data_IF_838183235812
#
_entry.id   IF_838183235812
#
_cell.length_a   1.000
_cell.length_b   1.000
_cell.length_c   1.000
_cell.angle_alpha   90.00
_cell.angle_beta   90.00
_cell.angle_gamma   90.00
#
_symmetry.space_group_name_H-M   'P 1'
#
loop_
_entity.id
_entity.type
_entity.pdbx_description
1 polymer ?
#
# COMPACT_ATOMS: atom_id res chain seq x y z
N UNK A 1 1.27 23.47 3.99
CA UNK A 1 0.86 22.44 5.55
C UNK A 1 0.03 23.02 6.31
N UNK A 2 0.67 23.83 7.27
CA UNK A 2 0.25 23.94 8.66
C UNK A 2 -1.45 24.39 8.32
N UNK A 3 -1.93 25.24 7.21
CA UNK A 3 -3.15 26.00 6.85
C UNK A 3 -4.12 24.85 6.62
N UNK A 4 -3.41 24.10 6.65
CA UNK A 4 -4.22 22.19 6.03
C UNK A 4 -4.34 21.58 7.39
N UNK A 5 -3.60 22.03 8.27
CA UNK A 5 -3.74 20.92 9.20
C UNK A 5 -2.70 20.15 9.74
N UNK A 6 -1.92 19.89 8.37
CA UNK A 6 -0.76 19.06 7.93
C UNK A 6 0.41 19.03 8.83
N UNK A 7 0.81 18.29 9.90
CA UNK A 7 2.05 18.68 10.68
C UNK A 7 3.75 18.05 9.79
N UNK A 8 4.55 19.18 9.52
CA UNK A 8 5.81 18.91 8.70
C UNK A 8 7.07 17.99 9.65
N UNK A 9 7.27 16.75 9.04
CA UNK A 9 8.55 16.23 9.92
C UNK A 9 9.52 15.82 8.84
N UNK A 10 11.23 16.32 9.82
CA UNK A 10 11.87 16.31 9.14
C UNK A 10 13.04 14.95 9.23
N UNK A 11 13.14 14.19 7.94
CA UNK A 11 13.58 12.81 8.21
C UNK A 11 15.40 13.24 8.26
N UNK A 12 15.64 12.65 9.90
CA UNK A 12 16.91 12.87 9.78
C UNK A 12 18.23 12.06 9.80
N UNK A 13 18.86 12.12 9.22
CA UNK A 13 20.48 11.35 9.14
C UNK A 13 21.34 11.67 10.60
N UNK A 14 21.47 11.39 11.47
CA UNK A 14 22.56 11.42 12.70
C UNK A 14 23.25 10.66 12.97
N UNK A 15 23.04 9.60 12.51
CA UNK A 15 23.94 8.17 12.89
C UNK A 15 25.35 8.42 11.85
N UNK A 16 25.81 9.12 11.08
CA UNK A 16 26.44 9.48 10.33
C UNK A 16 26.93 10.43 9.61
N UNK A 17 28.30 10.97 8.76
CA UNK A 17 28.15 12.22 7.96
C UNK A 17 29.40 11.19 7.23
N UNK A 18 29.47 12.49 5.93
CA UNK A 18 30.19 12.31 4.75
C UNK A 18 31.20 13.42 4.37
N UNK A 19 32.25 12.76 4.30
CA UNK A 19 33.71 14.25 4.01
C UNK A 19 33.00 15.94 4.14
N UNK A 20 31.87 16.13 3.35
CA UNK A 20 31.23 17.17 3.41
C UNK A 20 30.98 17.86 4.43
N UNK A 21 30.33 16.98 5.77
CA UNK A 21 30.50 17.61 7.02
C UNK A 21 31.99 18.34 7.68
N UNK A 22 31.85 19.59 7.60
CA UNK A 22 33.13 20.60 8.30
C UNK A 22 33.60 19.69 9.61
N UNK A 23 33.06 19.28 10.21
CA UNK A 23 33.24 18.36 11.97
C UNK A 23 34.14 17.21 11.52
N UNK A 24 33.83 16.74 10.09
CA UNK A 24 34.23 15.46 9.89
C UNK A 24 36.02 15.13 9.83
N UNK A 25 36.73 16.64 9.10
CA UNK A 25 37.48 17.62 8.90
C UNK A 25 38.51 18.33 9.67
N UNK A 26 37.73 18.81 10.66
CA UNK A 26 38.33 19.25 11.82
C UNK A 26 39.35 18.69 12.90
N UNK A 27 38.88 17.12 12.67
CA UNK A 27 40.09 15.93 13.71
C UNK A 27 40.22 15.03 12.83
N UNK A 28 41.13 15.25 11.42
CA UNK A 28 41.60 14.57 10.71
C UNK A 28 42.44 13.51 11.03
N UNK A 29 42.73 12.67 11.02
CA UNK A 29 43.97 11.49 10.41
C UNK A 29 44.34 11.19 8.93
N UNK A 30 45.33 12.25 8.42
CA UNK A 30 44.97 12.35 7.12
C UNK A 30 46.02 10.82 6.84
N UNK A 31 46.75 10.13 7.48
CA UNK A 31 47.38 8.66 7.03
C UNK A 31 46.65 7.32 7.19
N UNK A 32 45.03 7.66 7.71
CA UNK A 32 44.18 6.50 7.63
C UNK A 32 42.95 7.27 6.95
N UNK A 33 42.71 8.29 6.61
CA UNK A 33 41.80 8.69 5.39
C UNK A 33 40.06 8.80 6.47
N UNK A 34 40.12 8.82 7.91
CA UNK A 34 39.18 9.34 8.63
C UNK A 34 39.21 10.20 9.68
N UNK A 35 38.71 10.05 10.49
CA UNK A 35 38.28 11.35 11.73
C UNK A 35 39.46 10.83 12.75
N UNK A 36 40.14 11.76 13.38
CA UNK A 36 40.78 10.87 14.46
C UNK A 36 40.56 10.77 15.35
N UNK A 37 41.34 9.87 16.26
CA UNK A 37 40.79 9.62 17.68
C UNK A 37 40.45 9.94 18.28
N UNK A 38 40.94 11.41 18.97
CA UNK A 38 40.73 12.57 19.75
C UNK A 38 39.81 13.17 19.30
N UNK A 39 38.92 13.27 17.78
CA UNK A 39 38.09 14.12 17.36
C UNK A 39 36.18 13.67 18.74
N UNK A 40 36.01 14.73 19.48
CA UNK A 40 34.88 14.93 20.12
C UNK A 40 33.67 14.49 19.41
N UNK A 41 33.51 14.12 18.22
CA UNK A 41 32.07 13.63 17.66
C UNK A 41 31.89 12.40 16.92
N UNK A 42 33.39 11.86 16.25
CA UNK A 42 33.14 11.08 15.79
C UNK A 42 33.79 9.63 16.00
N UNK A 43 33.42 8.56 15.96
CA UNK A 43 34.14 7.56 16.10
C UNK A 43 35.38 7.30 14.77
N UNK A 44 37.11 6.78 15.23
CA UNK A 44 37.67 6.82 14.31
C UNK A 44 37.51 5.48 13.16
N UNK A 45 37.24 4.56 13.92
CA UNK A 45 36.24 3.44 12.79
C UNK A 45 34.92 3.30 13.33
N UNK A 46 34.13 3.10 12.44
CA UNK A 46 32.57 2.59 13.02
C UNK A 46 32.71 1.53 12.79
N UNK A 47 31.75 1.76 14.12
CA UNK A 47 31.24 0.03 15.03
C UNK A 47 30.13 -1.06 14.49
N UNK A 48 29.52 -0.47 13.36
CA UNK A 48 28.28 -1.49 13.12
C UNK A 48 28.63 -1.71 11.78
N UNK A 49 29.77 -2.96 11.52
CA UNK A 49 29.72 -3.68 10.55
C UNK A 49 28.81 -4.66 10.28
N UNK A 50 27.88 -4.68 9.46
CA UNK A 50 28.83 -4.44 7.95
C UNK A 50 27.53 -2.66 7.43
N UNK A 51 27.03 -2.48 8.36
CA UNK A 51 26.53 -1.21 8.35
C UNK A 51 27.30 0.25 8.65
N UNK A 52 27.78 0.59 7.75
CA UNK A 52 29.16 1.59 8.43
C UNK A 52 28.93 2.18 6.85
N UNK A 53 28.25 3.50 6.96
CA UNK A 53 28.05 4.76 5.61
C UNK A 53 28.90 6.07 6.41
N UNK A 54 30.10 6.30 5.96
CA UNK A 54 30.33 7.34 6.03
C UNK A 54 31.13 7.33 7.28
N UNK A 55 31.24 8.32 7.82
CA UNK A 55 32.04 8.58 9.64
C UNK A 55 30.60 8.64 10.60
N UNK A 56 31.27 7.77 11.17
CA UNK A 56 30.19 7.44 12.68
C UNK A 56 30.20 8.60 13.76
N UNK A 57 29.10 8.95 13.89
CA UNK A 57 28.89 9.81 14.89
C UNK A 57 29.13 8.74 16.57
N UNK A 58 30.07 9.19 17.19
CA UNK A 58 30.11 8.81 18.88
C UNK A 58 28.73 9.55 19.43
N UNK A 59 27.57 8.93 19.33
CA UNK A 59 26.46 9.38 20.23
C UNK A 59 26.67 9.55 21.89
N UNK A 60 27.37 8.53 22.59
CA UNK A 60 28.07 8.69 24.10
C UNK A 60 28.61 9.97 24.07
N UNK A 61 29.37 10.85 23.36
CA UNK A 61 30.13 12.03 23.68
C UNK A 61 29.47 13.00 23.94
N UNK A 62 29.35 13.82 24.97
CA UNK A 62 28.63 14.91 25.60
C UNK A 62 28.99 16.12 24.30
N UNK A 63 30.18 16.41 23.61
CA UNK A 63 30.25 16.75 22.07
C UNK A 63 29.24 16.81 21.07
N UNK A 64 29.15 15.21 20.49
CA UNK A 64 27.74 15.03 19.81
C UNK A 64 26.09 15.10 19.93
N UNK A 65 26.12 15.08 21.82
CA UNK A 65 24.82 15.27 22.25
C UNK A 65 24.52 16.53 22.12
N UNK A 66 25.55 17.76 22.21
CA UNK A 66 24.61 19.24 22.49
C UNK A 66 24.95 19.52 20.95
N UNK A 67 25.41 18.60 20.13
CA UNK A 67 25.66 19.51 18.59
C UNK A 67 24.28 18.28 18.15
N UNK A 68 23.92 17.48 18.63
CA UNK A 68 22.19 17.39 18.06
C UNK A 68 21.79 17.98 18.64
N UNK A 69 21.32 18.38 19.56
CA UNK A 69 20.42 19.18 20.46
C UNK A 69 19.94 20.66 19.59
N UNK A 70 21.01 21.16 19.30
CA UNK A 70 21.45 22.52 18.39
C UNK A 70 21.01 22.24 17.45
N UNK A 71 21.05 21.33 16.28
CA UNK A 71 20.89 20.75 15.13
C UNK A 71 19.16 20.60 15.03
N UNK A 72 18.70 19.69 16.04
CA UNK A 72 17.30 19.73 16.07
C UNK A 72 16.40 21.16 17.01
N UNK A 73 17.06 21.99 17.78
CA UNK A 73 16.53 22.75 18.15
C UNK A 73 16.23 24.28 16.64
N UNK A 74 17.04 24.10 16.07
CA UNK A 74 17.75 24.75 14.58
C UNK A 74 16.13 24.86 14.25
N UNK A 75 15.77 23.54 13.30
CA UNK A 75 15.01 23.14 12.84
C UNK A 75 13.62 23.71 12.97
N UNK A 76 13.10 23.12 14.32
CA UNK A 76 11.94 23.48 15.09
C UNK A 76 11.80 25.08 15.13
N UNK A 77 12.70 25.83 15.50
CA UNK A 77 12.92 27.09 15.77
C UNK A 77 12.54 28.23 14.17
N UNK A 78 13.81 27.82 13.39
CA UNK A 78 13.93 28.11 11.95
C UNK A 78 13.10 28.04 11.24
N UNK A 79 12.51 26.37 11.20
CA UNK A 79 11.58 26.27 10.16
C UNK A 79 10.27 26.01 10.58
N UNK A 80 9.67 26.14 11.54
CA UNK A 80 8.38 25.46 12.46
C UNK A 80 7.94 24.34 11.88
N UNK A 81 8.66 23.51 11.88
CA UNK A 81 8.47 21.80 12.27
C UNK A 81 8.03 21.16 12.84
N UNK A 82 7.29 20.31 13.07
CA UNK A 82 6.51 19.60 13.81
C UNK A 82 7.00 18.22 14.55
N UNK A 83 8.21 17.56 14.34
CA UNK A 83 8.97 16.56 14.73
C UNK A 83 10.37 16.39 14.08
N UNK A 84 10.90 14.60 14.05
CA UNK A 84 11.35 14.32 13.34
C UNK A 84 11.26 12.94 12.98
N UNK A 85 11.53 12.29 12.00
CA UNK A 85 12.30 11.09 11.83
C UNK A 85 13.39 10.66 12.08
N UNK A 86 14.08 9.83 12.53
CA UNK A 86 15.30 9.64 12.76
C UNK A 86 15.69 8.87 12.38
N UNK A 87 16.68 8.56 11.69
CA UNK A 87 17.26 7.56 10.59
C UNK A 87 18.59 6.61 11.47
N UNK A 88 18.26 5.51 11.48
CA UNK A 88 19.30 4.20 12.16
C UNK A 88 19.45 4.20 13.48
N UNK A 89 18.69 4.82 14.07
CA UNK A 89 18.99 5.01 15.88
C UNK A 89 19.53 4.09 16.15
N UNK A 90 19.72 2.51 15.79
CA UNK A 90 20.11 1.04 16.19
C UNK A 90 21.62 1.63 16.16
N UNK A 91 21.82 2.20 15.40
CA UNK A 91 23.46 2.68 15.25
C UNK A 91 23.93 3.65 16.45
N UNK A 92 22.92 3.85 17.06
CA UNK A 92 23.66 5.43 17.90
C UNK A 92 24.53 4.30 19.60
N UNK A 93 24.49 3.20 19.21
CA UNK A 93 25.41 2.72 20.52
C UNK A 93 26.03 1.72 20.15
N UNK A 94 26.99 1.25 19.79
CA UNK A 94 27.30 -0.30 19.40
C UNK A 94 27.17 -1.27 20.72
N UNK A 95 25.83 -1.93 19.83
CA UNK A 95 25.41 -3.14 20.06
C UNK A 95 24.69 -3.75 19.90
N UNK A 96 24.39 -3.87 18.38
CA UNK A 96 23.74 -4.79 17.20
C UNK A 96 22.12 -4.25 17.74
N UNK A 97 21.34 -5.06 17.22
CA UNK A 97 20.16 -5.16 17.19
C UNK A 97 19.85 -5.60 19.05
N UNK A 98 20.98 -5.75 19.82
CA UNK A 98 20.36 -6.52 21.33
C UNK A 98 20.16 -5.12 21.89
N UNK A 99 19.13 -6.07 23.39
CA UNK A 99 19.02 -4.53 24.15
C UNK A 99 19.88 -4.07 24.83
N UNK A 100 19.81 -2.62 24.98
CA UNK A 100 21.09 -1.55 24.98
C UNK A 100 20.41 -0.42 25.93
N UNK A 101 20.42 -0.45 27.19
CA UNK A 101 19.95 0.83 28.11
C UNK A 101 20.84 1.67 28.14
N UNK A 102 21.94 1.78 27.90
CA UNK A 102 22.69 2.97 27.29
C UNK A 102 22.04 3.42 26.07
N UNK A 103 21.39 3.07 25.02
CA UNK A 103 20.84 3.52 23.89
C UNK A 103 19.44 3.64 23.78
N UNK A 104 18.58 3.34 24.71
CA UNK A 104 17.35 3.35 25.46
C UNK A 104 17.71 5.21 26.38
N UNK A 105 18.61 5.15 27.23
CA UNK A 105 18.62 6.41 28.01
C UNK A 105 18.97 7.51 26.65
N UNK A 106 20.05 7.56 25.94
CA UNK A 106 20.45 8.50 25.04
C UNK A 106 19.11 8.75 23.99
N UNK A 107 18.39 7.88 23.54
CA UNK A 107 17.33 8.07 22.80
C UNK A 107 16.20 8.98 23.75
N UNK A 108 15.95 8.44 24.61
CA UNK A 108 15.29 9.45 25.87
C UNK A 108 15.71 10.55 26.14
N UNK A 109 17.05 11.16 26.61
CA UNK A 109 17.38 12.00 26.72
C UNK A 109 17.25 13.22 25.46
N UNK A 110 17.61 12.28 24.18
CA UNK A 110 17.64 13.31 23.46
C UNK A 110 16.06 13.81 22.96
N UNK A 111 15.23 12.93 22.89
CA UNK A 111 13.82 12.78 23.00
C UNK A 111 12.74 14.01 23.80
N UNK A 112 13.41 14.02 25.28
CA UNK A 112 13.22 15.47 26.40
C UNK A 112 13.47 16.50 26.20
N UNK A 113 14.87 16.87 25.71
CA UNK A 113 15.42 17.65 25.03
C UNK A 113 14.48 18.45 24.20
N UNK A 114 14.06 17.52 23.00
CA UNK A 114 13.56 17.85 21.60
C UNK A 114 11.74 18.53 22.49
N UNK A 115 11.05 18.37 23.54
CA UNK A 115 10.05 18.42 24.61
C UNK A 115 9.75 19.48 25.12
N UNK A 116 11.31 19.90 25.69
CA UNK A 116 11.55 21.36 26.02
C UNK A 116 11.01 22.55 26.27
N UNK A 117 11.19 22.32 23.92
CA UNK A 117 10.84 23.96 23.27
C UNK A 117 10.10 23.35 22.63
N UNK A 118 9.34 22.00 21.93
CA UNK A 118 8.39 21.06 21.29
C UNK A 118 7.60 20.33 21.69
N UNK A 119 7.10 21.01 22.64
CA UNK A 119 6.54 19.49 23.90
C UNK A 119 5.45 18.90 23.18
N UNK A 120 4.86 18.33 21.92
CA UNK A 120 3.93 17.88 20.77
C UNK A 120 4.79 17.48 19.69
N UNK A 121 6.15 17.70 19.55
CA UNK A 121 6.70 17.16 18.92
C UNK A 121 6.47 15.56 18.51
N UNK A 122 6.47 15.30 17.11
CA UNK A 122 6.79 13.81 17.06
C UNK A 122 8.08 13.67 16.81
N UNK A 123 8.73 12.33 17.78
CA UNK A 123 9.68 11.30 17.79
C UNK A 123 9.42 10.45 17.07
N UNK A 124 9.87 9.89 15.74
CA UNK A 124 9.79 9.18 15.01
C UNK A 124 11.01 8.63 15.15
N UNK A 125 11.30 7.15 15.27
CA UNK A 125 12.54 6.49 14.99
C UNK A 125 12.23 5.29 13.86
N UNK A 126 13.69 5.15 13.28
CA UNK A 126 13.88 3.90 12.90
C UNK A 126 15.08 3.29 13.62
N UNK A 127 14.14 2.31 14.17
CA UNK A 127 15.26 1.86 14.93
C UNK A 127 15.17 -0.11 15.01
N UNK A 128 14.30 -0.92 14.89
CA UNK A 128 14.31 -2.38 14.67
C UNK A 128 15.53 -2.88 15.46
N UNK A 129 15.75 -2.45 17.12
CA UNK A 129 16.23 -3.53 17.80
C UNK A 129 15.08 -4.35 18.59
N UNK A 130 16.02 -4.96 19.68
CA UNK A 130 14.84 -5.71 20.29
C UNK A 130 13.88 -5.65 20.92
N UNK A 131 12.67 -5.85 21.06
CA UNK A 131 11.26 -5.74 21.22
C UNK A 131 11.67 -4.95 22.66
N UNK A 132 11.60 -5.09 23.18
CA UNK A 132 11.54 -4.72 25.11
C UNK A 132 12.53 -3.59 25.20
N UNK A 133 13.23 -3.18 24.21
CA UNK A 133 13.97 -1.75 23.72
C UNK A 133 12.58 -1.07 23.27
N UNK A 134 12.22 -1.40 21.95
CA UNK A 134 11.36 -0.52 21.32
C UNK A 134 10.13 -0.39 21.78
N UNK A 135 9.60 -1.12 23.29
CA UNK A 135 8.55 -0.93 23.90
C UNK A 135 8.21 0.33 24.86
N UNK A 136 10.24 0.12 26.35
CA UNK A 136 10.24 1.32 26.32
C UNK A 136 10.60 3.12 25.70
N UNK A 137 10.99 2.90 24.07
CA UNK A 137 11.07 3.93 23.60
C UNK A 137 9.57 4.39 23.26
N UNK A 138 8.89 3.06 22.80
CA UNK A 138 6.75 3.90 22.28
C UNK A 138 6.52 4.17 24.08
N UNK A 139 6.66 3.67 25.21
CA UNK A 139 6.22 4.17 26.38
C UNK A 139 6.63 5.30 27.05
N UNK A 140 7.62 5.56 26.32
CA UNK A 140 8.34 7.17 26.60
C UNK A 140 7.54 8.18 26.13
N UNK A 141 6.98 7.70 24.85
CA UNK A 141 5.76 8.76 23.74
C UNK A 141 6.76 9.00 22.24
N UNK A 142 7.92 7.75 22.50
CA UNK A 142 8.27 7.76 20.89
C UNK A 142 7.67 6.75 19.84
N UNK A 143 7.47 7.14 18.55
CA UNK A 143 6.43 6.18 17.94
C UNK A 143 7.92 5.41 17.12
N UNK A 144 8.01 4.01 17.16
CA UNK A 144 8.94 3.34 15.81
C UNK A 144 8.38 2.69 14.49
N UNK A 145 8.98 2.57 13.68
CA UNK A 145 8.64 2.11 12.28
C UNK A 145 8.50 1.08 12.59
N UNK A 146 7.41 0.51 12.16
CA UNK A 146 7.11 -1.22 11.74
C UNK A 146 7.28 -1.57 10.45
N UNK A 147 8.03 -2.28 10.21
CA UNK A 147 8.37 -2.23 8.74
C UNK A 147 7.63 -3.85 8.58
N UNK A 148 6.65 -3.98 7.89
CA UNK A 148 5.61 -5.02 7.31
C UNK A 148 5.41 -5.15 5.99
N UNK A 149 6.68 -4.80 5.21
CA UNK A 149 6.87 -4.92 3.51
C UNK A 149 6.63 -5.56 3.27
N UNK A 150 7.35 -7.39 3.47
CA UNK A 150 7.74 -8.51 3.53
C UNK A 150 6.02 -9.39 3.17
N UNK A 151 5.43 -9.10 4.28
CA UNK A 151 4.48 -9.61 4.21
C UNK A 151 2.89 -9.16 3.29
N UNK A 152 3.23 -7.64 3.08
CA UNK A 152 2.29 -6.76 2.11
C UNK A 152 2.97 -7.51 1.14
N UNK A 153 4.00 -7.39 0.14
CA UNK A 153 4.56 -7.73 -0.69
C UNK A 153 3.76 -8.91 -1.04
N UNK A 154 3.96 -9.84 0.30
CA UNK A 154 3.72 -12.04 -0.34
C UNK A 154 1.97 -12.05 -0.35
N UNK A 155 1.28 -10.43 0.25
CA UNK A 155 -0.35 -11.07 0.30
C UNK A 155 -0.78 -10.36 -0.93
N UNK A 156 0.09 -9.10 -1.60
CA UNK A 156 -0.19 -8.56 -2.33
C UNK A 156 0.24 -10.09 -3.95
N UNK A 157 0.99 -10.46 -3.72
CA UNK A 157 1.65 -11.71 -4.88
C UNK A 157 0.87 -12.69 -5.21
N UNK A 158 0.09 -13.03 -3.54
CA UNK A 158 -1.09 -14.13 -3.42
C UNK A 158 -0.05 -15.39 -3.11
N UNK A 159 1.02 -15.09 -2.11
CA UNK A 159 1.77 -16.00 -1.21
C UNK A 159 1.73 -15.98 -0.02
N UNK A 160 0.11 -16.45 0.20
CA UNK A 160 -0.61 -16.27 1.28
C UNK A 160 0.14 -16.58 2.75
N UNK A 161 1.02 -18.01 2.46
CA UNK A 161 1.86 -19.22 3.14
C UNK A 161 2.61 -17.85 3.96
N UNK A 162 2.96 -17.01 2.85
CA UNK A 162 4.31 -16.12 3.70
C UNK A 162 4.14 -14.47 4.29
N UNK A 163 2.52 -14.40 4.29
CA UNK A 163 1.75 -13.29 4.39
C UNK A 163 1.18 -12.80 5.69
N UNK A 164 2.09 -13.24 6.53
CA UNK A 164 1.81 -12.73 7.85
C UNK A 164 2.19 -11.09 8.35
N UNK A 165 1.17 -10.41 8.67
CA UNK A 165 1.46 -8.93 8.85
C UNK A 165 1.14 -8.40 10.40
N UNK A 166 1.14 -9.46 11.21
CA UNK A 166 0.45 -8.97 12.67
C UNK A 166 1.32 -8.31 13.36
N UNK A 167 2.78 -8.55 12.77
CA UNK A 167 3.67 -7.63 13.70
C UNK A 167 3.85 -6.11 13.56
N UNK A 168 2.73 -6.13 12.38
CA UNK A 168 2.47 -4.33 12.37
C UNK A 168 1.51 -3.82 14.07
N UNK A 169 1.08 -4.82 14.04
CA UNK A 169 0.27 -4.30 15.62
C UNK A 169 0.94 -4.12 16.89
N UNK A 170 0.71 -3.30 17.59
CA UNK A 170 1.68 -3.15 18.98
C UNK A 170 1.52 -4.08 19.66
N UNK A 171 -0.32 -4.65 20.34
CA UNK A 171 -0.29 -5.21 20.92
C UNK A 171 0.22 -6.46 20.37
N UNK A 172 0.73 -6.84 19.35
CA UNK A 172 0.89 -8.27 18.74
C UNK A 172 2.53 -8.24 19.24
N UNK A 173 3.15 -7.04 19.57
CA UNK A 173 4.36 -7.00 19.59
C UNK A 173 4.70 -7.36 21.82
N UNK A 174 3.38 -7.31 22.14
CA UNK A 174 2.82 -6.88 23.58
C UNK A 174 3.02 -5.44 23.83
N UNK A 175 3.61 -4.34 23.26
CA UNK A 175 3.17 -3.00 23.61
C UNK A 175 1.68 -2.47 24.19
N UNK A 176 1.93 -1.44 25.07
CA UNK A 176 0.55 -1.23 25.90
C UNK A 176 -0.17 0.36 24.96
N UNK A 177 1.14 0.77 24.32
CA UNK A 177 0.45 2.19 23.52
C UNK A 177 0.37 1.71 22.12
N UNK A 178 0.09 2.54 21.27
CA UNK A 178 -0.20 2.19 19.93
C UNK A 178 0.91 2.85 19.23
N UNK A 179 1.87 3.34 19.58
CA UNK A 179 3.22 4.07 18.65
C UNK A 179 4.09 3.40 17.89
N UNK A 180 3.38 2.26 17.23
CA UNK A 180 4.07 1.63 16.36
C UNK A 180 3.57 1.79 14.57
N UNK A 181 4.43 2.83 13.98
CA UNK A 181 3.84 3.31 12.89
C UNK A 181 4.41 1.59 11.55
N UNK A 182 3.22 1.16 11.52
CA UNK A 182 2.79 0.50 10.77
C UNK A 182 3.22 0.75 8.97
N UNK A 183 3.60 -0.13 7.99
CA UNK A 183 3.71 0.44 6.49
C UNK A 183 3.44 -1.15 5.49
N UNK A 184 3.63 -0.80 4.81
CA UNK A 184 3.63 -1.61 3.61
C UNK A 184 4.55 -1.26 2.62
N UNK A 185 4.65 0.37 2.43
CA UNK A 185 6.38 0.45 1.48
C UNK A 185 6.81 1.77 2.12
N UNK A 186 8.17 1.41 1.99
CA UNK A 186 9.53 2.92 2.30
C UNK A 186 9.86 2.98 1.07
N UNK A 187 11.24 3.80 1.35
CA UNK A 187 11.84 4.53 0.54
C UNK A 187 13.06 2.90 0.32
N UNK A 188 13.07 1.87 0.97
CA UNK A 188 14.45 1.06 1.73
C UNK A 188 13.99 0.13 0.76
N UNK A 189 12.75 -0.58 0.94
CA UNK A 189 12.07 -1.71 -0.03
C UNK A 189 11.75 -1.82 -1.33
N UNK A 190 11.81 -2.73 -2.37
CA UNK A 190 11.32 -2.64 -3.33
C UNK A 190 9.68 -2.84 -2.87
N UNK A 191 8.98 -2.10 -4.03
CA UNK A 191 7.33 -2.16 -4.06
C UNK A 191 6.73 -2.56 -4.42
N UNK A 192 5.62 -3.15 -3.59
CA UNK A 192 4.94 -4.16 -3.91
C UNK A 192 4.19 -4.12 -4.99
N UNK A 193 3.65 -3.31 -5.97
CA UNK A 193 3.29 -3.49 -7.12
C UNK A 193 4.43 -3.78 -7.98
N UNK A 194 5.41 -3.43 -7.77
CA UNK A 194 6.54 -4.13 -8.84
C UNK A 194 6.88 -5.63 -8.82
N UNK A 195 6.99 -5.97 -7.15
CA UNK A 195 6.92 -7.55 -6.86
C UNK A 195 6.02 -8.03 -7.52
N UNK A 196 4.45 -7.87 -7.28
CA UNK A 196 3.56 -8.63 -7.86
C UNK A 196 3.29 -8.54 -9.49
N UNK A 197 3.88 -7.57 -9.91
CA UNK A 197 3.86 -7.60 -11.52
C UNK A 197 4.84 -9.05 -11.64
N UNK A 198 6.04 -8.73 -11.43
CA UNK A 198 7.16 -9.33 -11.66
C UNK A 198 7.23 -10.69 -11.58
N UNK A 199 6.95 -11.15 -9.89
CA UNK A 199 6.81 -12.51 -9.44
C UNK A 199 5.68 -13.31 -9.12
N UNK A 200 4.43 -12.27 -9.26
CA UNK A 200 2.86 -12.75 -8.34
C UNK A 200 2.56 -13.91 -8.72
N UNK A 201 1.75 -14.51 -8.03
CA UNK A 201 1.24 -15.85 -8.68
C UNK A 201 -0.04 -15.67 -9.60
N UNK A 202 0.49 -16.84 -10.66
CA UNK A 202 -0.19 -16.69 -11.96
C UNK A 202 -0.80 -17.76 -12.25
N UNK A 203 -0.72 -18.78 -11.37
CA UNK A 203 -1.66 -20.39 -10.87
C UNK A 203 -3.04 -20.50 -11.53
N UNK A 204 -4.02 -19.53 -11.49
CA UNK A 204 -5.21 -18.88 -11.39
C UNK A 204 -5.30 -17.92 -12.65
N UNK A 205 -5.24 -18.23 -13.92
CA UNK A 205 -5.27 -17.62 -15.16
C UNK A 205 -6.35 -16.53 -14.78
N UNK A 206 -7.66 -16.78 -14.50
CA UNK A 206 -8.55 -16.09 -14.02
C UNK A 206 -7.82 -14.71 -13.33
N UNK A 207 -7.58 -15.11 -12.60
CA UNK A 207 -6.62 -13.81 -11.22
C UNK A 207 -5.21 -14.29 -10.86
N UNK A 208 -4.77 -13.52 -11.97
CA UNK A 208 -3.41 -13.49 -12.28
C UNK A 208 -2.35 -12.19 -11.77
N UNK A 209 -2.03 -12.64 -10.40
CA UNK A 209 -1.61 -11.73 -9.91
C UNK A 209 -0.63 -10.43 -10.24
N UNK A 210 0.02 -10.75 -11.68
CA UNK A 210 1.33 -10.51 -12.25
C UNK A 210 0.33 -9.33 -13.41
N UNK A 211 -0.80 -9.29 -13.13
CA UNK A 211 -1.58 -8.76 -14.40
C UNK A 211 -1.72 -7.54 -13.46
N UNK A 212 -1.14 -6.26 -14.11
CA UNK A 212 -1.86 -5.02 -13.45
C UNK A 212 -2.82 -4.68 -13.17
N UNK A 213 -4.00 -5.26 -13.95
CA UNK A 213 -5.53 -4.54 -13.36
C UNK A 213 -5.77 -5.38 -11.99
N UNK A 214 -5.19 -6.52 -12.02
CA UNK A 214 -5.63 -7.53 -10.96
C UNK A 214 -4.90 -7.19 -9.98
N UNK A 215 -3.62 -6.98 -9.88
CA UNK A 215 -2.54 -6.32 -8.89
C UNK A 215 -3.01 -5.12 -8.38
N UNK A 216 -3.82 -4.13 -8.80
CA UNK A 216 -4.11 -2.61 -8.34
C UNK A 216 -5.64 -3.28 -7.84
N UNK A 217 -6.61 -4.58 -7.94
CA UNK A 217 -7.97 -4.51 -7.20
C UNK A 217 -7.35 -4.95 -5.95
N UNK A 218 -5.85 -6.30 -6.10
CA UNK A 218 -5.78 -6.79 -5.14
C UNK A 218 -4.97 -5.49 -3.98
N UNK A 219 -4.15 -4.49 -4.38
CA UNK A 219 -3.74 -3.40 -3.90
C UNK A 219 -4.80 -2.97 -2.66
N UNK A 220 -6.15 -2.27 -3.22
CA UNK A 220 -7.19 -2.18 -2.62
C UNK A 220 -7.75 -3.41 -1.55
N UNK A 221 -7.13 -4.06 -1.54
CA UNK A 221 -7.06 -4.71 -0.09
C UNK A 221 -6.41 -4.63 0.42
N UNK A 222 -5.11 -3.96 0.38
CA UNK A 222 -3.93 -4.12 0.90
C UNK A 222 -4.19 -2.86 1.92
N UNK A 223 -5.04 -1.30 1.07
CA UNK A 223 -5.65 0.28 1.31
C UNK A 223 -6.70 -0.58 2.51
N UNK A 224 -7.38 -0.67 2.30
CA UNK A 224 -8.33 -1.32 3.23
C UNK A 224 -7.86 -2.02 4.63
N UNK A 225 -7.17 -3.14 4.98
CA UNK A 225 -6.42 -3.79 5.79
C UNK A 225 -5.65 -3.03 6.82
N UNK A 226 -4.17 -2.03 5.78
CA UNK A 226 -3.47 -1.52 6.62
C UNK A 226 -3.72 -0.02 7.23
N UNK A 227 -4.89 0.89 6.63
CA UNK A 227 -5.60 1.37 7.33
C UNK A 227 -6.54 1.72 8.22
N UNK A 228 -7.19 0.07 8.21
CA UNK A 228 -8.39 -0.21 9.70
C UNK A 228 -7.29 -0.69 10.43
N UNK A 229 -6.35 -0.99 10.65
CA UNK A 229 -5.10 -1.57 12.07
C UNK A 229 -5.55 -0.23 12.64
N UNK A 230 -5.04 -0.46 14.07
CA UNK A 230 -5.04 0.34 14.74
C UNK A 230 -3.11 1.00 14.86
N UNK A 231 -3.25 2.55 15.44
CA UNK A 231 -1.90 3.10 15.52
C UNK A 231 -1.79 3.76 14.36
N UNK A 232 -0.82 4.72 14.49
CA UNK A 232 -0.04 5.69 13.07
C UNK A 232 0.04 4.51 12.05
N UNK A 233 -0.05 4.75 10.85
CA UNK A 233 0.66 4.48 9.61
C UNK A 233 1.08 5.41 8.51
N UNK A 234 2.13 4.18 8.02
CA UNK A 234 2.73 5.40 6.62
C UNK A 234 2.53 4.99 5.52
N UNK A 235 2.32 5.85 4.87
CA UNK A 235 1.87 5.65 3.30
C UNK A 235 3.80 6.48 2.32
N UNK A 236 4.15 5.33 1.35
CA UNK A 236 5.08 5.76 0.86
C UNK A 236 4.35 6.63 -0.45
N UNK A 237 5.00 7.58 -0.91
CA UNK A 237 4.64 8.41 -2.26
C UNK A 237 4.12 7.41 -3.72
N UNK A 238 3.11 7.52 -4.05
CA UNK A 238 2.61 6.77 -5.28
C UNK A 238 2.28 5.63 -4.60
N UNK A 239 2.42 5.11 -3.50
CA UNK A 239 1.26 3.71 -3.18
C UNK A 239 0.52 3.62 -3.46
N UNK A 240 -0.47 4.84 -3.09
CA UNK A 240 -1.85 4.71 -3.06
C UNK A 240 -2.64 4.82 -4.78
N UNK A 241 -1.66 4.95 -5.80
CA UNK A 241 -1.37 5.13 -7.20
C UNK A 241 -0.83 3.20 -7.98
N UNK A 242 -0.58 2.80 -6.89
CA UNK A 242 0.21 1.42 -7.25
C UNK A 242 1.33 1.89 -8.16
N UNK A 243 2.45 2.15 -7.62
CA UNK A 243 3.85 2.64 -7.93
C UNK A 243 4.77 1.18 -8.42
N UNK A 244 5.08 1.23 -9.49
CA UNK A 244 5.81 -0.17 -10.09
C UNK A 244 7.04 0.28 -10.86
N UNK A 245 7.67 1.52 -10.52
CA UNK A 245 8.75 1.37 -11.19
C UNK A 245 9.88 1.04 -9.34
N UNK A 246 10.67 -0.08 -10.51
CA UNK A 246 12.07 -0.92 -9.51
C UNK A 246 12.44 0.34 -8.16
N UNK A 247 12.78 -0.03 -6.58
CA UNK A 247 13.82 0.57 -6.36
C UNK A 247 15.01 0.90 -6.67
N UNK A 248 15.32 0.13 -7.70
CA UNK A 248 17.01 0.12 -8.53
C UNK A 248 16.87 0.76 -9.77
N UNK A 249 15.79 1.08 -10.28
CA UNK A 249 16.02 2.01 -11.48
C UNK A 249 15.33 3.47 -11.05
N UNK A 250 16.06 4.36 -11.89
CA UNK A 250 17.73 4.33 -12.45
C UNK A 250 18.84 3.40 -11.87
N UNK A 251 18.46 3.78 -10.33
CA UNK A 251 19.38 3.09 -8.97
C UNK A 251 18.82 3.19 -7.87
N UNK A 252 19.50 2.29 -6.76
CA UNK A 252 18.64 2.18 -5.47
C UNK A 252 18.60 3.60 -5.00
N UNK A 253 19.76 4.51 -4.96
CA UNK A 253 19.44 5.81 -4.44
C UNK A 253 19.04 7.05 -4.62
N UNK A 254 18.90 6.44 -6.07
CA UNK A 254 18.49 7.72 -7.46
C UNK A 254 17.06 8.08 -7.16
N UNK A 255 17.26 9.27 -7.71
CA UNK A 255 15.71 9.86 -7.80
C UNK A 255 14.51 9.24 -8.36
N UNK A 256 13.40 8.83 -8.29
CA UNK A 256 12.80 8.11 -8.61
C UNK A 256 11.79 8.90 -9.19
N UNK A 257 11.12 8.46 -11.02
CA UNK A 257 10.62 9.43 -11.69
C UNK A 257 8.83 9.60 -10.91
N UNK A 258 8.39 11.10 -11.22
CA UNK A 258 7.39 11.46 -10.63
C UNK A 258 6.29 11.33 -11.39
N UNK A 259 5.33 10.16 -11.25
CA UNK A 259 4.30 10.00 -12.24
C UNK A 259 2.49 10.58 -11.71
N UNK A 260 2.73 11.41 -12.05
CA UNK A 260 1.08 12.06 -11.94
C UNK A 260 0.11 11.62 -12.86
N UNK A 261 0.76 11.16 -13.94
CA UNK A 261 -0.36 10.52 -14.79
C UNK A 261 -0.85 9.47 -14.31
N UNK A 262 -0.51 8.67 -13.72
CA UNK A 262 -1.13 7.64 -13.09
C UNK A 262 -2.55 7.89 -12.58
N UNK A 263 -2.59 8.92 -11.72
CA UNK A 263 -4.13 9.24 -11.38
C UNK A 263 -4.82 9.87 -12.29
N UNK A 264 -4.66 9.74 -13.64
CA UNK A 264 -5.66 9.65 -14.89
C UNK A 264 -5.92 8.18 -15.09
N UNK A 265 -5.19 7.58 -14.84
CA UNK A 265 -5.62 5.75 -15.23
C UNK A 265 -6.56 5.23 -14.55
N UNK A 266 -7.98 5.05 -15.06
CA UNK A 266 -9.33 4.95 -14.67
C UNK A 266 -8.95 3.62 -13.10
N UNK A 267 -8.04 2.73 -13.23
CA UNK A 267 -7.59 1.49 -12.52
C UNK A 267 -6.80 2.15 -11.28
N UNK A 268 -6.27 2.52 -11.41
CA UNK A 268 -5.13 3.49 -10.20
C UNK A 268 -5.80 4.47 -9.72
N UNK A 269 -6.71 5.44 -10.66
CA UNK A 269 -7.82 6.61 -9.78
C UNK A 269 -8.32 5.84 -8.91
N UNK A 270 -8.91 4.09 -9.24
CA UNK A 270 -9.75 3.68 -8.01
C UNK A 270 -9.21 3.08 -7.03
N UNK A 271 -8.06 2.75 -7.38
CA UNK A 271 -7.12 2.09 -5.80
C UNK A 271 -6.60 3.47 -4.91
N UNK A 272 -6.55 4.70 -5.84
CA UNK A 272 -6.31 5.97 -4.92
C UNK A 272 -8.07 6.34 -4.23
N UNK A 273 -8.76 5.70 -4.86
CA UNK A 273 -10.81 6.25 -3.91
C UNK A 273 -10.64 5.62 -3.08
N UNK A 274 -10.30 4.27 -3.01
CA UNK A 274 -10.04 3.20 -1.65
C UNK A 274 -9.38 3.40 -0.89
N UNK A 275 -8.24 4.04 -1.31
CA UNK A 275 -7.29 5.34 0.19
C UNK A 275 -8.12 6.05 0.38
N UNK A 276 -8.57 6.95 -0.28
CA UNK A 276 -9.44 8.36 0.18
C UNK A 276 -10.47 8.15 0.93
N UNK A 277 -11.63 6.96 0.29
CA UNK A 277 -12.41 6.52 1.45
C UNK A 277 -11.76 5.63 2.52
N UNK A 278 -10.82 4.62 3.04
CA UNK A 278 -10.86 4.15 4.18
C UNK A 278 -10.04 5.61 5.00
N UNK A 279 -9.24 6.27 4.49
CA UNK A 279 -8.94 7.44 5.49
C UNK A 279 -9.92 8.54 5.96
N UNK A 280 -10.74 8.53 4.69
CA UNK A 280 -11.97 9.10 5.91
C UNK A 280 -12.88 8.35 6.51
N UNK A 281 -12.97 7.25 6.25
CA UNK A 281 -13.39 6.43 7.55
C UNK A 281 -12.85 6.47 9.19
N UNK A 282 -11.28 6.45 9.14
CA UNK A 282 -10.12 6.51 9.92
C UNK A 282 -10.61 8.08 10.44
N UNK A 283 -10.59 9.15 9.52
CA UNK A 283 -11.00 10.71 10.09
C UNK A 283 -12.04 11.14 10.81
N UNK A 284 -13.41 10.74 10.31
CA UNK A 284 -14.56 10.92 10.38
C UNK A 284 -15.14 10.08 11.83
N UNK A 285 -14.49 9.01 11.81
CA UNK A 285 -15.10 7.78 12.98
C UNK A 285 -14.13 7.44 13.61
N UNK A 286 -14.48 7.35 15.27
CA UNK A 286 -13.76 6.82 16.03
C UNK A 286 -13.66 5.24 16.66
N UNK A 287 -14.40 4.95 15.85
CA UNK A 287 -13.97 3.16 15.27
C UNK A 287 -13.15 2.58 14.52
N UNK A 288 -12.89 3.63 13.90
CA UNK A 288 -11.61 3.16 13.04
C UNK A 288 -10.11 3.80 13.45
N UNK A 289 -10.12 4.35 14.76
CA UNK A 289 -9.11 4.58 15.56
C UNK A 289 -9.22 4.17 16.81
N UNK A 290 -10.00 3.64 17.43
CA UNK A 290 -10.19 2.42 18.39
C UNK A 290 -9.27 1.45 18.84
N UNK A 291 -9.32 1.63 19.62
CA UNK A 291 -8.10 0.37 20.62
C UNK A 291 -8.94 -0.87 21.30
N UNK A 292 -10.18 -0.65 21.33
CA UNK A 292 -10.83 -1.65 21.48
C UNK A 292 -11.36 -2.66 19.73
N UNK A 293 -9.99 -3.51 19.46
CA UNK A 293 -9.73 -3.92 17.98
C UNK A 293 -9.54 -6.04 18.67
N UNK A 294 -10.49 -6.39 17.43
CA UNK A 294 -9.37 -7.72 17.24
C UNK A 294 -9.06 -7.92 15.99
N UNK A 295 -8.46 -8.86 15.72
CA UNK A 295 -7.80 -8.95 13.98
C UNK A 295 -7.46 -10.72 13.98
N UNK A 296 -7.17 -11.04 12.33
CA UNK A 296 -6.85 -12.03 12.06
C UNK A 296 -6.02 -11.89 11.11
N UNK A 297 -4.41 -11.76 11.31
CA UNK A 297 -3.70 -11.31 10.00
C UNK A 297 -2.33 -12.44 9.17
N UNK A 298 -2.66 -13.56 9.66
CA UNK A 298 -1.71 -14.48 9.36
C UNK A 298 -2.13 -15.59 8.00
N UNK A 299 -3.02 -15.61 7.86
CA UNK A 299 -3.72 -16.54 6.91
C UNK A 299 -4.30 -15.76 5.50
N UNK A 300 -4.49 -16.47 4.30
CA UNK A 300 -4.96 -15.91 3.08
C UNK A 300 -6.11 -14.62 3.26
N UNK A 301 -6.53 -15.23 4.41
CA UNK A 301 -7.76 -14.07 4.41
C UNK A 301 -7.45 -13.28 5.64
N UNK A 302 -7.65 -11.86 5.98
CA UNK A 302 -6.98 -10.94 6.59
C UNK A 302 -8.18 -10.13 7.31
N UNK A 303 -8.48 -10.01 8.90
CA UNK A 303 -9.53 -9.25 9.10
C UNK A 303 -9.22 -8.13 10.52
N UNK A 304 -9.68 -7.19 10.13
CA UNK A 304 -9.43 -6.10 11.65
C UNK A 304 -11.09 -6.03 12.12
N UNK A 305 -11.80 -6.31 13.16
CA UNK A 305 -12.86 -5.91 14.20
C UNK A 305 -12.35 -4.80 14.91
N UNK A 306 -13.20 -3.96 14.57
CA UNK A 306 -13.12 -2.43 15.40
C UNK A 306 -14.38 -2.29 16.38
N UNK A 307 -14.18 -1.84 17.76
CA UNK A 307 -15.26 -1.41 18.58
C UNK A 307 -15.53 -0.24 19.14
N UNK A 308 -16.45 0.32 18.94
CA UNK A 308 -16.43 1.86 19.66
C UNK A 308 -18.06 1.81 20.02
N UNK A 309 -18.12 2.51 20.95
CA UNK A 309 -20.03 2.76 21.73
C UNK A 309 -20.27 3.35 20.82
N UNK A 310 -20.05 4.53 19.73
CA UNK A 310 -21.07 5.38 18.54
C UNK A 310 -21.22 3.85 17.36
N UNK A 311 -20.36 2.85 16.78
CA UNK A 311 -20.14 2.10 15.51
C UNK A 311 -19.54 1.09 16.15
N UNK A 312 -19.73 -0.01 15.09
CA UNK A 312 -18.51 -1.26 15.36
C UNK A 312 -18.51 -1.35 13.63
N UNK A 313 -17.42 -2.10 13.31
CA UNK A 313 -16.68 -2.21 12.05
C UNK A 313 -16.09 -3.34 11.92
N UNK A 314 -16.14 -3.72 10.92
CA UNK A 314 -15.15 -4.81 10.17
C UNK A 314 -14.94 -5.22 9.03
N UNK A 315 -13.54 -5.08 8.97
CA UNK A 315 -12.24 -5.27 7.58
C UNK A 315 -12.34 -5.97 7.44
N UNK A 316 -12.45 -7.02 5.48
CA UNK A 316 -11.82 -8.09 5.36
C UNK A 316 -11.58 -8.20 4.52
N UNK A 317 -10.73 -8.96 3.88
CA UNK A 317 -9.95 -9.13 2.89
C UNK A 317 -9.17 -10.47 2.17
N UNK A 318 -9.59 -10.61 0.79
CA UNK A 318 -8.89 -12.43 0.79
C UNK A 318 -7.72 -11.75 -0.36
N UNK A 319 -6.76 -12.18 0.22
CA UNK A 319 -4.98 -12.31 -0.47
C UNK A 319 -4.80 -13.79 -1.28
N UNK A 320 -5.41 -14.60 -1.57
CA UNK A 320 -5.81 -16.17 -2.21
C UNK A 320 -5.51 -15.49 -3.74
N UNK A 321 -5.25 -16.16 -4.42
CA UNK A 321 -5.60 -16.47 -5.68
C UNK A 321 -6.82 -16.87 -6.57
N UNK A 322 -7.86 -17.75 -4.89
CA UNK A 322 -9.04 -18.38 -5.09
C UNK A 322 -10.41 -17.72 -4.14
N UNK A 323 -11.04 -18.50 -4.32
CA UNK A 323 -12.09 -17.98 -3.40
C UNK A 323 -12.33 -18.16 -2.41
N UNK A 324 -12.27 -17.58 -0.72
CA UNK A 324 -11.67 -18.25 0.19
C UNK A 324 -12.92 -17.85 1.07
N UNK A 325 -13.39 -18.54 2.45
CA UNK A 325 -14.24 -18.36 3.65
C UNK A 325 -13.38 -17.51 4.57
N UNK A 326 -14.30 -16.73 4.94
CA UNK A 326 -13.67 -16.02 6.10
C UNK A 326 -15.17 -16.00 7.28
N UNK A 327 -14.46 -16.03 8.11
CA UNK A 327 -15.52 -15.99 9.24
C UNK A 327 -15.53 -14.11 9.74
N UNK A 328 -16.19 -13.37 9.76
CA UNK A 328 -16.17 -12.07 10.09
C UNK A 328 -16.29 -11.69 11.50
N UNK A 329 -16.36 -12.86 12.41
CA UNK A 329 -17.03 -12.38 13.49
C UNK A 329 -17.34 -11.05 14.10
N UNK A 330 -17.88 -10.86 13.69
CA UNK A 330 -19.39 -9.52 13.83
C UNK A 330 -19.68 -9.64 14.97
N UNK A 331 -20.03 -8.34 15.70
CA UNK A 331 -19.79 -8.42 17.53
C UNK A 331 -21.14 -8.13 17.96
N UNK A 332 -22.05 -8.34 17.31
CA UNK A 332 -23.56 -8.69 17.11
C UNK A 332 -24.06 -9.20 16.18
N UNK A 333 -25.15 -9.97 16.57
CA UNK A 333 -26.34 -10.36 15.12
C UNK A 333 -26.92 -9.14 15.01
N UNK A 334 -27.73 -8.93 13.86
CA UNK A 334 -28.32 -7.61 13.22
C UNK A 334 -27.94 -7.33 12.26
N UNK A 335 -28.31 -5.62 11.91
CA UNK A 335 -28.13 -4.91 10.51
C UNK A 335 -26.70 -5.03 9.95
N UNK A 336 -26.08 -5.49 9.43
CA UNK A 336 -24.71 -4.61 8.79
C UNK A 336 -24.55 -4.58 7.55
N UNK A 337 -23.76 -3.22 7.21
CA UNK A 337 -24.27 -2.37 5.62
C UNK A 337 -22.06 -2.59 5.10
N UNK A 338 -22.58 -2.94 3.83
CA UNK A 338 -20.80 -2.94 3.23
C UNK A 338 -20.97 -1.57 2.99
N UNK A 339 -20.05 -1.14 3.30
CA UNK A 339 -19.29 0.50 2.80
C UNK A 339 -19.00 0.35 1.59
N UNK A 340 -18.26 0.11 0.69
CA UNK A 340 -18.43 0.50 -0.67
C UNK A 340 -19.45 -0.15 -1.49
N UNK A 341 -20.55 -0.79 -1.58
CA UNK A 341 -21.25 -1.40 -2.48
C UNK A 341 -22.79 -0.91 -1.85
N UNK A 342 -23.01 -0.10 -0.65
CA UNK A 342 -24.48 0.14 0.08
C UNK A 342 -24.35 -1.07 0.19
N UNK A 343 -24.74 -2.59 0.12
CA UNK A 343 -25.05 -3.75 0.38
C UNK A 343 -25.18 -3.98 1.72
N UNK A 344 -26.51 -4.74 2.13
CA UNK A 344 -26.53 -5.28 3.82
C UNK A 344 -27.01 -6.40 3.88
N UNK A 345 -26.33 -6.89 5.19
CA UNK A 345 -26.62 -8.49 5.73
C UNK A 345 -27.44 -8.18 6.98
N UNK A 346 -28.49 -9.26 7.40
CA UNK A 346 -29.10 -9.36 8.47
C UNK A 346 -28.02 -10.56 8.88
N UNK A 347 -27.41 -9.80 10.06
CA UNK A 347 -26.82 -11.39 10.69
C UNK A 347 -27.22 -11.87 12.04
N UNK A 348 -27.57 -13.22 11.30
CA UNK A 348 -28.06 -13.77 12.91
C UNK A 348 -27.41 -15.07 13.05
N UNK A 349 -25.94 -15.14 13.07
CA UNK A 349 -25.05 -15.99 13.29
C UNK A 349 -23.51 -15.18 13.20
N UNK A 350 -23.22 -14.23 14.19
CA UNK A 350 -22.15 -13.69 13.98
C UNK A 350 -20.41 -14.08 13.28
N UNK A 351 -20.83 -15.31 13.85
CA UNK A 351 -19.53 -16.37 13.25
C UNK A 351 -20.08 -17.28 12.10
N UNK A 352 -21.00 -17.01 11.17
CA UNK A 352 -21.43 -17.46 9.94
C UNK A 352 -20.56 -17.37 8.72
N UNK A 353 -19.56 -18.07 7.94
CA UNK A 353 -19.00 -17.57 7.26
C UNK A 353 -19.17 -17.33 6.38
N UNK A 354 -18.25 -15.93 5.26
CA UNK A 354 -18.72 -15.00 4.44
C UNK A 354 -17.91 -15.81 3.09
N UNK A 355 -17.96 -15.92 2.06
CA UNK A 355 -17.09 -16.68 0.90
C UNK A 355 -16.84 -15.12 0.27
N UNK A 356 -15.44 -14.45 -0.03
CA UNK A 356 -14.81 -13.71 -0.44
C UNK A 356 -14.70 -14.35 -1.81
N UNK A 357 -14.24 -13.65 -3.42
CA UNK A 357 -13.18 -14.16 -4.31
C UNK A 357 -12.31 -13.40 -4.50
N UNK A 358 -11.61 -14.01 -5.29
CA UNK A 358 -10.25 -13.83 -4.99
C UNK A 358 -9.87 -12.05 -5.03
N UNK A 359 -9.03 -11.86 -4.19
CA UNK A 359 -8.93 -10.22 -4.10
C UNK A 359 -9.43 -9.52 -3.62
N UNK A 360 -10.77 -9.89 -3.03
CA UNK A 360 -11.64 -9.26 -2.69
C UNK A 360 -11.71 -8.96 -1.19
N UNK A 361 -11.81 -7.28 -0.92
CA UNK A 361 -12.18 -6.94 0.49
C UNK A 361 -13.40 -6.16 0.80
N UNK A 362 -13.72 -5.71 1.43
CA UNK A 362 -15.29 -5.65 2.34
C UNK A 362 -15.02 -4.20 3.92
N UNK A 363 -16.00 -3.97 3.98
CA UNK A 363 -15.84 -3.08 5.40
C UNK A 363 -17.30 -3.14 5.30
N UNK A 364 -17.66 -3.52 6.78
CA UNK A 364 -18.70 -3.35 7.30
C UNK A 364 -18.96 -2.76 8.48
N UNK A 365 -20.08 -2.17 8.66
CA UNK A 365 -20.58 -1.30 10.17
C UNK A 365 -21.72 -1.41 10.13
N UNK A 366 -22.06 -1.31 11.46
CA UNK A 366 -23.66 -2.21 12.29
C UNK A 366 -24.15 -0.50 11.73
N UNK A 367 -23.79 0.71 11.36
CA UNK A 367 -24.37 1.95 11.15
C UNK A 367 -24.42 2.43 9.86
N UNK A 368 -25.33 2.07 9.06
CA UNK A 368 -25.33 3.22 7.67
C UNK A 368 -24.89 3.72 7.63
N UNK A 369 -23.73 3.78 6.84
CA UNK A 369 -22.45 5.22 5.89
C UNK A 369 -23.13 5.76 4.99
N UNK A 370 -22.87 6.39 3.99
CA UNK A 370 -23.09 7.19 2.82
C UNK A 370 -21.95 6.26 2.45
N UNK A 371 -22.01 5.38 0.92
CA UNK A 371 -21.29 5.48 0.13
C UNK A 371 -20.20 6.26 -0.69
N UNK A 372 -19.22 5.63 -0.73
CA UNK A 372 -18.10 6.24 -0.66
C UNK A 372 -17.91 6.57 -2.69
N UNK A 373 -17.44 7.78 -3.12
CA UNK A 373 -17.71 7.76 -4.65
C UNK A 373 -16.02 6.71 -5.28
N UNK A 374 -16.28 5.85 -5.69
CA UNK A 374 -15.34 5.14 -6.10
C UNK A 374 -15.25 5.46 -7.75
N UNK A 375 -13.83 5.92 -8.47
CA UNK A 375 -13.86 5.85 -9.81
C UNK A 375 -14.56 4.45 -10.32
N UNK A 376 -15.06 4.38 -11.43
CA UNK A 376 -15.53 2.97 -12.65
C UNK A 376 -14.32 2.67 -13.33
N UNK A 377 -13.91 1.94 -13.09
CA UNK A 377 -12.49 1.29 -13.85
C UNK A 377 -13.60 0.23 -15.18
N UNK A 378 -12.96 0.33 -16.05
CA UNK A 378 -13.77 -0.57 -17.21
C UNK A 378 -13.18 -2.46 -16.89
N UNK A 379 -13.18 -3.30 -16.84
CA UNK A 379 -12.43 -4.28 -17.32
C UNK A 379 -11.61 -4.57 -17.78
N UNK A 380 -10.63 -5.02 -17.71
CA UNK A 380 -9.38 -5.27 -17.87
C UNK A 380 -9.90 -6.05 -19.58
N UNK A 381 -8.88 -6.04 -20.51
CA UNK A 381 -9.36 -6.96 -21.46
C UNK A 381 -9.02 -8.27 -21.53
N UNK A 382 -8.03 -8.38 -20.46
CA UNK A 382 -7.62 -10.34 -19.94
C UNK A 382 -8.90 -10.54 -19.50
N UNK A 383 -9.34 -9.98 -18.44
CA UNK A 383 -10.74 -10.47 -17.63
C UNK A 383 -11.79 -10.42 -18.64
N UNK A 384 -12.19 -9.81 -19.53
CA UNK A 384 -12.85 -9.61 -20.66
C UNK A 384 -12.42 -11.16 -21.73
N UNK A 385 -11.28 -11.42 -21.87
CA UNK A 385 -10.72 -12.72 -22.49
C UNK A 385 -11.36 -13.92 -21.89
N UNK A 386 -11.30 -14.04 -20.30
CA UNK A 386 -11.81 -15.50 -19.89
C UNK A 386 -13.67 -15.44 -19.66
N UNK A 387 -14.31 -15.30 -20.38
CA UNK A 387 -15.50 -14.87 -20.28
C UNK A 387 -16.04 -15.70 -21.35
N UNK A 388 -17.05 -16.15 -20.96
CA UNK A 388 -17.90 -17.77 -21.18
C UNK A 388 -18.57 -18.28 -22.48
N UNK A 389 -18.11 -17.36 -23.76
CA UNK A 389 -19.58 -17.58 -25.18
C UNK A 389 -18.29 -17.29 -26.03
N UNK A 390 -18.47 -18.61 -27.19
CA UNK A 390 -17.76 -18.60 -28.10
C UNK A 390 -17.93 -17.12 -29.41
N UNK A 391 -17.14 -16.33 -29.17
CA UNK A 391 -17.36 -15.20 -30.25
C UNK A 391 -16.16 -15.37 -31.51
N UNK A 392 -16.89 -15.15 -32.35
CA UNK A 392 -16.31 -15.48 -34.17
C UNK A 392 -16.54 -13.87 -34.61
N UNK A 393 -15.42 -13.84 -35.60
CA UNK A 393 -15.10 -12.40 -36.39
C UNK A 393 -15.03 -12.94 -38.05
N UNK A 394 -15.87 -13.06 -38.88
CA UNK A 394 -15.24 -13.01 -39.92
C UNK A 394 -16.48 -12.60 -41.07
N UNK A 395 -16.01 -11.97 -41.95
CA UNK A 395 -14.65 -12.47 -42.38
C UNK A 395 -13.63 -11.13 -41.37
N UNK A 396 -12.21 -12.03 -40.99
CA UNK A 396 -11.30 -11.37 -40.74
C UNK A 396 -9.90 -11.73 -41.44
N UNK A 397 -8.96 -11.14 -41.94
CA UNK A 397 -9.33 -9.52 -42.20
C UNK A 397 -10.85 -9.55 -43.04
N UNK A 398 -10.67 -7.84 -42.53
CA UNK A 398 -12.19 -7.58 -43.83
C UNK A 398 -11.81 -6.08 -44.17
N UNK A 399 -11.83 -5.47 -45.22
CA UNK A 399 -11.95 -4.16 -45.55
C UNK A 399 -13.16 -3.32 -45.66
N UNK A 400 -14.88 -3.72 -45.38
CA UNK A 400 -15.74 -3.20 -45.15
C UNK A 400 -16.99 -3.63 -44.45
N UNK A 401 -16.93 -4.94 -44.68
CA UNK A 401 -18.08 -5.69 -43.81
C UNK A 401 -17.32 -6.71 -42.89
N UNK A 402 -17.55 -7.07 -41.73
CA UNK A 402 -17.33 -7.97 -41.10
C UNK A 402 -18.62 -8.50 -40.30
N UNK A 403 -18.69 -10.00 -39.46
CA UNK A 403 -20.06 -10.39 -39.12
C UNK A 403 -19.67 -10.78 -37.43
N UNK A 404 -20.18 -10.39 -36.32
CA UNK A 404 -19.72 -11.15 -35.34
C UNK A 404 -20.78 -12.52 -35.33
N UNK A 405 -20.54 -13.40 -34.63
CA UNK A 405 -21.22 -14.75 -34.27
C UNK A 405 -20.71 -15.19 -33.04
N UNK A 406 -22.05 -15.68 -32.21
CA UNK A 406 -21.83 -15.85 -30.76
C UNK A 406 -23.13 -17.00 -30.84
N UNK A 407 -23.78 -17.49 -29.70
CA UNK A 407 -24.67 -18.18 -29.41
C UNK A 407 -24.57 -17.61 -27.95
N UNK A 408 -26.92 -17.08 -27.34
CA UNK A 408 -26.70 -17.07 -26.31
C UNK A 408 -27.80 -17.97 -25.67
N UNK A 409 -27.97 -18.49 -24.74
CA UNK A 409 -28.69 -19.17 -23.67
C UNK A 409 -30.05 -18.72 -23.88
N UNK A 410 -30.12 -17.25 -23.51
CA UNK A 410 -31.46 -16.28 -23.53
C UNK A 410 -31.69 -15.16 -24.16
N UNK A 411 -32.47 -14.64 -24.34
CA UNK A 411 -33.02 -13.49 -24.63
C UNK A 411 -32.17 -12.34 -23.75
N UNK A 412 -31.01 -11.65 -24.07
CA UNK A 412 -30.36 -10.79 -23.22
C UNK A 412 -29.87 -9.60 -24.23
N UNK A 413 -29.85 -8.38 -23.40
CA UNK A 413 -29.34 -7.10 -24.09
C UNK A 413 -27.82 -7.13 -24.29
N UNK A 414 -27.12 -6.96 -25.17
CA UNK A 414 -25.96 -6.85 -25.35
C UNK A 414 -25.63 -5.58 -26.19
N UNK A 415 -24.12 -5.86 -25.85
CA UNK A 415 -23.26 -4.48 -26.09
C UNK A 415 -21.82 -4.79 -26.28
N UNK A 416 -21.76 -4.56 -28.21
CA UNK A 416 -20.40 -4.61 -28.97
C UNK A 416 -19.75 -3.19 -29.30
N UNK A 417 -18.21 -3.27 -28.45
CA UNK A 417 -17.61 -2.41 -28.63
C UNK A 417 -16.01 -3.05 -29.46
N UNK A 418 -15.73 -1.83 -30.38
CA UNK A 418 -14.67 -2.03 -31.12
C UNK A 418 -13.80 -1.21 -30.50
N UNK A 419 -12.59 -2.05 -30.15
CA UNK A 419 -10.98 -0.97 -29.94
C UNK A 419 -10.50 -1.29 -30.44
N UNK A 420 -9.19 0.20 -31.05
CA UNK A 420 -7.88 -0.07 -31.60
C UNK A 420 -6.76 -0.51 -30.63
N UNK A 421 -5.50 -0.45 -31.43
CA UNK A 421 -4.34 -0.71 -30.21
C UNK A 421 -4.27 0.23 -29.35
N UNK A 422 -4.64 1.58 -29.31
CA UNK A 422 -4.47 2.54 -28.07
C UNK A 422 -5.67 2.25 -27.10
N UNK A 423 -6.60 1.43 -27.07
CA UNK A 423 -7.59 1.12 -25.95
C UNK A 423 -8.79 2.16 -26.28
N UNK A 424 -8.62 2.90 -27.47
CA UNK A 424 -9.64 3.61 -27.89
C UNK A 424 -10.81 3.19 -28.59
N UNK A 425 -12.58 3.16 -28.04
CA UNK A 425 -13.16 2.29 -28.41
C UNK A 425 -13.64 3.50 -29.59
N UNK A 426 -13.62 2.71 -31.19
CA UNK A 426 -14.25 3.51 -32.03
C UNK A 426 -15.29 2.82 -32.67
N UNK A 427 -15.91 2.04 -32.42
CA UNK A 427 -17.08 1.86 -32.54
C UNK A 427 -17.75 1.12 -31.34
N UNK A 428 -19.52 1.83 -30.93
CA UNK A 428 -20.11 1.08 -30.29
C UNK A 428 -21.52 0.93 -31.01
N UNK A 429 -21.99 -0.66 -30.18
CA UNK A 429 -23.34 -1.38 -30.99
C UNK A 429 -23.94 -1.97 -29.92
N UNK A 430 -25.10 -1.73 -29.65
CA UNK A 430 -26.49 -2.12 -28.96
C UNK A 430 -27.47 -2.68 -29.54
N UNK A 431 -27.90 -3.87 -28.77
CA UNK A 431 -29.01 -4.57 -28.96
C UNK A 431 -29.67 -5.59 -28.23
N UNK A 432 -30.11 -6.93 -28.65
CA UNK A 432 -30.97 -7.92 -27.91
C UNK A 432 -30.93 -9.19 -28.49
N UNK A 433 -30.41 -10.13 -28.20
CA UNK A 433 -29.76 -11.60 -28.53
C UNK A 433 -30.85 -12.19 -28.78
N UNK A 434 -30.76 -13.01 -29.32
CA UNK A 434 -31.88 -14.04 -29.68
C UNK A 434 -31.37 -15.49 -29.17
N UNK A 435 -32.28 -16.22 -28.20
CA UNK A 435 -32.12 -17.77 -27.81
C UNK A 435 -31.08 -18.63 -28.82
N UNK A 436 -29.92 -19.03 -28.47
CA UNK A 436 -29.46 -19.63 -30.13
C UNK A 436 -28.45 -18.62 -30.57
N UNK A 437 -28.05 -19.16 -31.78
CA UNK A 437 -26.70 -18.28 -32.56
C UNK A 437 -27.35 -17.27 -33.32
N UNK A 438 -26.54 -15.99 -32.89
CA UNK A 438 -26.48 -14.51 -33.21
C UNK A 438 -26.15 -13.73 -34.37
N UNK A 439 -25.91 -13.23 -35.38
CA UNK A 439 -25.38 -12.93 -35.99
C UNK A 439 -25.23 -11.33 -36.16
N UNK A 440 -24.37 -10.57 -36.22
CA UNK A 440 -24.04 -9.03 -35.85
C UNK A 440 -23.43 -8.90 -36.79
N UNK A 441 -23.75 -8.18 -38.09
CA UNK A 441 -23.32 -7.50 -38.89
C UNK A 441 -22.84 -6.06 -38.68
N UNK A 442 -21.24 -5.69 -38.90
CA UNK A 442 -20.48 -4.75 -38.53
C UNK A 442 -20.16 -3.76 -40.14
N UNK A 443 -20.57 -3.04 -40.67
CA UNK A 443 -19.39 -2.34 -41.01
C UNK A 443 -18.39 -1.06 -40.80
N UNK A 444 -17.18 -1.89 -40.96
CA UNK A 444 -15.75 -1.05 -40.93
C UNK A 444 -14.98 -0.31 -42.14
N UNK A 445 -15.81 0.19 -43.27
CA UNK A 445 -15.64 0.84 -44.60
C UNK A 445 -14.52 2.14 -44.10
N UNK A 446 -15.13 2.93 -42.76
CA UNK A 446 -13.86 4.44 -42.59
C UNK A 446 -13.45 4.10 -41.37
N UNK A 447 -12.67 2.95 -40.17
CA UNK A 447 -11.73 2.63 -39.86
C UNK A 447 -10.59 2.48 -41.00
N UNK A 448 -9.49 3.23 -40.41
CA UNK A 448 -8.23 2.99 -40.71
C UNK A 448 -7.35 1.34 -40.69
N UNK A 449 -6.97 1.44 -41.90
CA UNK A 449 -5.89 -0.14 -42.15
C UNK A 449 -5.50 -0.17 -40.67
N UNK A 450 -5.20 -1.46 -39.25
CA UNK A 450 -5.00 -2.01 -38.72
C UNK A 450 -5.53 -2.81 -37.72
N UNK A 451 -4.62 -3.49 -36.64
CA UNK A 451 -5.31 -4.04 -35.57
C UNK A 451 -6.28 -3.68 -34.58
N UNK A 452 -7.63 -4.45 -34.37
CA UNK A 452 -8.31 -4.04 -33.65
C UNK A 452 -8.94 -5.09 -32.73
N UNK A 453 -9.96 -5.50 -31.79
CA UNK A 453 -10.49 -6.18 -30.63
C UNK A 453 -11.97 -5.83 -30.50
N UNK A 454 -13.02 -6.73 -31.05
CA UNK A 454 -14.03 -6.99 -30.75
C UNK A 454 -14.44 -7.38 -29.24
N UNK A 455 -15.24 -6.30 -28.17
CA UNK A 455 -15.42 -6.84 -27.49
C UNK A 455 -16.92 -6.83 -27.19
N UNK A 456 -17.44 -8.44 -26.82
CA UNK A 456 -19.22 -8.43 -26.95
C UNK A 456 -19.13 -8.16 -25.48
N UNK A 457 -20.57 -8.17 -24.84
CA UNK A 457 -21.62 -8.26 -23.70
C UNK A 457 -23.19 -8.51 -23.91
N UNK A 458 -23.12 -10.19 -23.68
CA UNK A 458 -24.58 -10.60 -23.27
C UNK A 458 -24.84 -10.73 -22.09
N UNK A 459 -25.71 -9.89 -21.21
CA UNK A 459 -26.16 -10.18 -20.12
C UNK A 459 -24.86 -9.67 -19.11
N UNK A 460 -24.90 -10.51 -18.43
CA UNK A 460 -23.40 -10.68 -17.32
C UNK A 460 -22.18 -11.39 -18.31
N UNK A 461 -21.98 -12.34 -19.15
CA UNK A 461 -21.48 -13.08 -19.89
C UNK A 461 -20.46 -11.66 -21.22
N UNK A 462 -19.29 -11.92 -21.46
CA UNK A 462 -18.29 -11.11 -21.95
C UNK A 462 -17.35 -12.45 -22.96
N UNK A 463 -17.04 -11.86 -24.27
CA UNK A 463 -16.11 -12.08 -25.12
C UNK A 463 -15.25 -10.84 -25.77
N UNK A 464 -14.25 -11.98 -26.46
CA UNK A 464 -13.52 -10.98 -26.89
C UNK A 464 -12.97 -11.85 -28.32
N UNK A 465 -12.75 -10.98 -29.43
CA UNK A 465 -11.85 -11.27 -30.45
C UNK A 465 -11.19 -10.56 -31.31
N UNK A 466 -9.81 -11.19 -31.95
CA UNK A 466 -9.24 -10.04 -32.95
C UNK A 466 -9.46 -9.82 -34.09
N UNK A 467 -9.95 -8.59 -34.39
CA UNK A 467 -9.95 -8.13 -35.81
C UNK A 467 -9.32 -7.22 -36.40
N UNK A 468 -8.67 -7.75 -37.93
CA UNK A 468 -7.68 -6.98 -38.82
C UNK A 468 -8.28 -6.03 -39.36
N UNK A 469 -8.67 -4.85 -39.90
CA UNK A 469 -8.43 -4.21 -41.07
C UNK A 469 -7.95 -3.94 -41.97
N UNK A 470 -8.23 -4.12 -43.58
CA UNK A 470 -7.46 -3.72 -44.52
C UNK A 470 -8.02 -3.04 -45.62
N UNK A 471 -7.47 -2.43 -46.63
CA UNK A 471 -7.95 -1.28 -47.32
C UNK A 471 -8.77 -1.86 -48.19
#
# INVERSE_FOLDING_TARGET
CHGRGIAVIVDMVLNHAFGQNPMVNMYWDAANSRPAANSPWFNAICPHEPYCWGYDFDHTRLATQKYIDQVNRYWVETYNIDGFRFDYTKGFVNNGNNYSMERINLLKRMADEIWTYKPNAFVILEHWCDNAEEEQLADHGMMLWGNVTYGYQQALMGFTNSSNISSGIHSNRGWSVPHLISYAESHDEERTMYEALTYGNNTNANHNARNLYTALGRAQGIAVILLTQPGPKMLWQFQELGYDISIDNPCRVCNKPILWNYYTQARRRQLYDVYTATLDLRNDYETFRSLNFQYSLTSATKRVNMSHSTMNGVSMANFAVTTQSVIPAFQHAGWWYEYFTGDSINVTNALAPISLTAGEYRIYTDVKLAQPEITEAPASIEELLNSSFDLKVYPNPAAQLTTLRFASQSIEPYTVLLINEAGKVVMERKGTSASGNNEIPLNVTELPAGSYHFLVKVGTAMANEGFVKVD
#
